data_IF_529070550934
#
_entry.id   IF_529070550934
#
_cell.length_a   1.000
_cell.length_b   1.000
_cell.length_c   1.000
_cell.angle_alpha   90.00
_cell.angle_beta   90.00
_cell.angle_gamma   90.00
#
_symmetry.space_group_name_H-M   'P 1'
#
loop_
_entity.id
_entity.type
_entity.pdbx_description
1 polymer ?
#
# COMPACT_ATOMS: atom_id res chain seq x y z
N UNK A 1 -5.11 4.01 2.95
CA UNK A 1 -5.30 2.68 3.96
C UNK A 1 -6.38 3.02 5.11
N UNK A 2 -6.58 4.09 5.65
CA UNK A 2 -7.32 4.22 6.53
C UNK A 2 -8.94 3.76 5.87
N UNK A 3 -9.29 4.65 5.32
CA UNK A 3 -11.02 4.72 4.36
C UNK A 3 -11.25 3.39 4.19
N UNK A 4 -10.13 2.45 3.72
CA UNK A 4 -10.28 1.02 3.37
C UNK A 4 -11.19 0.16 4.76
N UNK A 5 -10.33 0.23 5.64
CA UNK A 5 -10.84 -0.19 6.92
C UNK A 5 -11.98 0.21 7.65
N UNK A 6 -12.74 1.61 7.61
CA UNK A 6 -13.59 2.53 8.14
C UNK A 6 -14.94 1.50 6.59
N UNK A 7 -14.76 1.01 5.85
CA UNK A 7 -15.57 0.78 4.48
C UNK A 7 -15.95 -0.87 5.02
N UNK A 8 -14.82 -1.19 5.34
CA UNK A 8 -15.07 -2.90 6.23
C UNK A 8 -15.78 -3.09 6.87
N UNK A 9 -15.41 -2.15 7.70
CA UNK A 9 -15.76 -2.34 9.61
C UNK A 9 -17.82 -1.52 9.09
N UNK A 10 -17.48 -0.54 8.42
CA UNK A 10 -19.04 -0.33 8.13
C UNK A 10 -19.87 -1.21 7.25
N UNK A 11 -19.73 -1.99 6.40
CA UNK A 11 -20.30 -2.55 5.49
C UNK A 11 -20.24 -4.10 6.51
N UNK A 12 -19.59 -4.28 7.18
CA UNK A 12 -19.77 -5.66 8.42
C UNK A 12 -20.84 -5.25 9.21
N UNK A 13 -20.56 -4.01 9.77
CA UNK A 13 -21.59 -3.64 10.94
C UNK A 13 -22.97 -3.70 10.08
N UNK A 14 -23.11 -3.19 9.02
CA UNK A 14 -24.54 -3.11 8.05
C UNK A 14 -25.24 -4.40 8.40
N UNK A 15 -24.33 -5.32 7.64
CA UNK A 15 -24.70 -6.97 7.72
C UNK A 15 -25.28 -7.29 8.69
N UNK A 16 -24.23 -7.06 9.76
CA UNK A 16 -24.55 -7.60 11.25
C UNK A 16 -26.22 -7.17 11.48
N UNK A 17 -26.55 -5.97 11.21
CA UNK A 17 -27.51 -5.41 11.39
C UNK A 17 -28.64 -6.26 10.93
N UNK A 18 -28.57 -5.99 9.52
CA UNK A 18 -29.48 -6.85 8.55
C UNK A 18 -29.80 -8.55 8.48
N UNK A 19 -28.47 -9.31 8.74
CA UNK A 19 -28.85 -10.69 8.84
C UNK A 19 -28.77 -10.88 10.20
N UNK A 20 -29.62 -12.27 10.34
CA UNK A 20 -29.47 -13.07 11.89
C UNK A 20 -28.21 -13.95 11.85
N UNK A 21 -27.18 -13.85 11.42
CA UNK A 21 -26.49 -14.90 11.05
C UNK A 21 -24.94 -13.54 11.52
N UNK A 22 -24.61 -14.18 12.75
CA UNK A 22 -23.09 -13.32 13.37
C UNK A 22 -22.02 -13.36 12.69
N UNK A 23 -21.94 -14.57 11.96
CA UNK A 23 -20.28 -14.68 11.59
C UNK A 23 -20.06 -14.21 10.06
N UNK A 24 -21.41 -13.30 9.72
CA UNK A 24 -21.73 -12.43 8.32
C UNK A 24 -20.57 -11.03 8.91
N UNK A 25 -20.78 -11.22 10.11
CA UNK A 25 -19.80 -9.72 10.32
C UNK A 25 -18.43 -9.75 10.26
N UNK A 26 -17.56 -10.83 10.32
CA UNK A 26 -16.26 -11.42 10.47
C UNK A 26 -16.08 -11.57 9.14
N UNK A 27 -16.91 -11.78 7.90
CA UNK A 27 -16.52 -11.12 6.90
C UNK A 27 -16.29 -9.90 6.28
N UNK A 28 -16.68 -9.26 6.33
CA UNK A 28 -16.50 -7.61 6.61
C UNK A 28 -14.81 -7.75 7.07
N UNK A 29 -14.62 -8.06 8.25
CA UNK A 29 -13.41 -7.77 8.89
C UNK A 29 -12.67 -8.14 8.01
N UNK A 30 -12.62 -9.42 7.57
CA UNK A 30 -11.53 -10.31 6.87
C UNK A 30 -11.12 -9.53 5.38
N UNK A 31 -12.21 -9.30 4.40
CA UNK A 31 -11.89 -8.39 3.55
C UNK A 31 -12.12 -6.69 3.52
N UNK A 32 -12.05 -6.51 4.78
CA UNK A 32 -11.36 -4.92 5.30
C UNK A 32 -9.72 -4.89 5.17
N UNK A 33 -9.30 -5.59 6.05
CA UNK A 33 -8.07 -6.69 6.35
C UNK A 33 -7.30 -6.49 5.63
N UNK A 34 -7.79 -7.35 4.84
CA UNK A 34 -6.76 -7.55 3.49
C UNK A 34 -7.02 -6.84 2.56
N UNK A 35 -8.02 -5.91 2.22
CA UNK A 35 -8.07 -4.86 1.17
C UNK A 35 -6.57 -3.64 2.10
N UNK A 36 -6.43 -3.40 3.39
CA UNK A 36 -5.67 -2.64 3.76
C UNK A 36 -4.19 -3.04 3.63
N UNK A 37 -4.07 -4.48 3.88
CA UNK A 37 -2.56 -4.99 3.64
C UNK A 37 -2.36 -4.83 2.16
N UNK A 38 -3.36 -5.22 1.42
CA UNK A 38 -3.09 -4.63 -0.47
C UNK A 38 -2.37 -3.47 -0.30
N UNK A 39 -3.67 -2.44 -0.11
CA UNK A 39 -2.89 -1.12 -0.15
C UNK A 39 -1.86 -0.43 0.84
N UNK A 40 -1.34 -1.04 1.54
CA UNK A 40 0.20 -0.86 1.86
C UNK A 40 0.70 -1.39 1.19
N UNK A 41 1.02 -2.70 0.79
CA UNK A 41 2.00 -3.29 0.23
C UNK A 41 2.42 -2.70 -1.35
N UNK A 42 1.14 -1.90 -1.44
CA UNK A 42 1.19 -1.28 -3.15
C UNK A 42 1.94 0.15 -2.68
N UNK A 43 1.62 0.88 -1.89
CA UNK A 43 2.41 1.60 -1.76
C UNK A 43 3.94 1.25 -1.31
N UNK A 44 3.95 0.21 -0.44
CA UNK A 44 5.35 -0.16 -0.41
C UNK A 44 6.33 0.09 -1.58
N UNK A 45 5.74 -1.07 -2.21
CA UNK A 45 6.36 -1.45 -3.61
C UNK A 45 6.78 -0.48 -4.85
N UNK A 46 5.89 0.80 -4.68
CA UNK A 46 6.06 2.15 -5.32
C UNK A 46 7.19 3.06 -4.65
N UNK A 47 7.08 2.92 -3.04
CA UNK A 47 8.26 3.95 -2.85
C UNK A 47 9.46 3.00 -2.70
N UNK A 48 9.68 1.90 -2.71
CA UNK A 48 10.81 1.01 -2.91
C UNK A 48 11.60 1.07 -4.23
N UNK A 49 10.38 1.07 -5.45
CA UNK A 49 11.05 1.33 -6.89
C UNK A 49 11.47 2.71 -7.08
N UNK A 50 10.95 3.42 -6.18
CA UNK A 50 11.41 5.28 -6.95
C UNK A 50 12.49 5.58 -5.99
N UNK A 51 12.84 4.78 -4.71
CA UNK A 51 14.30 4.81 -4.11
C UNK A 51 15.28 4.44 -4.90
N UNK A 52 15.14 3.06 -5.53
CA UNK A 52 16.03 2.67 -6.54
C UNK A 52 16.47 3.13 -7.40
N UNK A 53 15.10 3.90 -8.03
CA UNK A 53 15.63 4.80 -9.19
C UNK A 53 15.96 6.12 -9.08
N UNK A 54 16.10 6.52 -7.68
CA UNK A 54 17.02 7.63 -7.67
C UNK A 54 18.16 7.65 -6.87
N UNK A 55 18.42 6.08 -6.84
CA UNK A 55 20.19 5.70 -6.11
C UNK A 55 20.85 5.52 -8.10
N UNK A 56 19.90 5.06 -8.93
CA UNK A 56 20.51 4.85 -10.10
C UNK A 56 21.04 6.32 -10.77
N UNK A 57 20.09 7.37 -10.62
CA UNK A 57 20.21 8.26 -11.22
C UNK A 57 21.15 8.88 -10.70
N UNK A 58 21.51 8.94 -8.86
CA UNK A 58 22.76 9.83 -8.48
C UNK A 58 23.73 9.13 -9.17
N UNK A 59 23.65 7.66 -9.05
CA UNK A 59 25.50 6.87 -9.35
C UNK A 59 25.54 7.51 -11.20
N UNK A 60 24.64 7.73 -12.10
CA UNK A 60 25.00 8.55 -13.09
C UNK A 60 25.52 9.77 -12.90
N UNK A 61 24.91 10.30 -12.32
CA UNK A 61 25.32 11.59 -12.49
C UNK A 61 26.74 11.86 -11.57
N UNK A 62 27.17 10.98 -10.42
CA UNK A 62 28.57 10.54 -10.20
C UNK A 62 29.56 10.50 -11.18
N UNK A 63 29.22 9.71 -12.11
CA UNK A 63 30.35 9.05 -12.96
C UNK A 63 30.06 10.20 -14.16
N UNK A 64 29.38 10.93 -14.64
CA UNK A 64 28.97 12.14 -15.33
C UNK A 64 30.05 12.98 -14.95
N UNK A 65 30.26 13.60 -13.62
CA UNK A 65 30.90 14.54 -13.11
C UNK A 65 32.26 13.75 -12.79
N UNK A 66 32.76 12.99 -12.67
CA UNK A 66 34.11 12.36 -12.54
C UNK A 66 34.41 12.06 -14.20
N UNK A 67 33.47 11.93 -15.22
CA UNK A 67 34.32 11.70 -16.50
C UNK A 67 34.33 13.18 -16.66
N UNK A 68 33.96 14.25 -16.57
CA UNK A 68 34.44 15.41 -16.75
C UNK A 68 35.48 16.39 -15.97
N UNK A 69 35.43 16.05 -14.71
CA UNK A 69 37.18 15.72 -13.76
C UNK A 69 38.26 15.37 -14.68
N UNK A 70 37.89 14.03 -15.55
CA UNK A 70 39.19 13.67 -16.43
C UNK A 70 39.56 14.09 -17.69
N UNK A 71 38.31 14.81 -17.84
CA UNK A 71 38.80 15.33 -19.39
C UNK A 71 39.50 16.75 -19.21
#
# INVERSE_FOLDING_TARGET
MVVAVFIGVGIGYLLKKFTPYPWLFWLGVFWGISAAILNVYKAYKVQVKSYEEFKERDELIKEKIQKEKNK
#
